data_IF_508141071270
#
_entry.id   IF_508141071270
#
_cell.length_a   1.000
_cell.length_b   1.000
_cell.length_c   1.000
_cell.angle_alpha   90.00
_cell.angle_beta   90.00
_cell.angle_gamma   90.00
#
_symmetry.space_group_name_H-M   'P 1'
#
loop_
_entity.id
_entity.type
_entity.pdbx_description
1 polymer ?
#
# COMPACT_ATOMS: atom_id res chain seq x y z
N UNK A 1 14.10 -3.95 -8.48
CA UNK A 1 13.27 -4.74 -9.25
C UNK A 1 12.62 -5.59 -7.63
N UNK A 2 12.24 -4.58 -6.54
CA UNK A 2 11.34 -4.98 -5.44
C UNK A 2 10.95 -3.49 -5.44
N UNK A 3 9.72 -2.90 -5.52
CA UNK A 3 9.43 -1.22 -5.35
C UNK A 3 8.22 -1.84 -4.57
N UNK A 4 7.51 -3.26 -3.72
CA UNK A 4 6.51 -3.89 -3.93
C UNK A 4 6.24 -3.08 -2.52
N UNK A 5 5.06 -2.56 -2.15
CA UNK A 5 4.46 -2.07 -0.61
C UNK A 5 4.07 -2.94 -0.28
N UNK A 6 4.79 -3.59 0.94
CA UNK A 6 4.52 -4.18 2.04
C UNK A 6 3.36 -4.71 2.83
N UNK A 7 2.83 -3.33 2.48
CA UNK A 7 1.38 -2.89 3.25
C UNK A 7 -0.10 -3.55 2.17
N UNK A 8 0.56 -3.49 0.97
CA UNK A 8 -0.77 -4.52 0.01
C UNK A 8 0.06 -6.28 -0.18
N UNK A 9 1.20 -6.11 0.22
CA UNK A 9 1.68 -7.38 0.11
C UNK A 9 1.07 -8.47 1.32
N UNK A 10 0.92 -7.68 2.23
CA UNK A 10 0.69 -8.52 3.68
C UNK A 10 -0.79 -8.58 3.70
N UNK A 11 -1.88 -7.60 2.84
CA UNK A 11 -3.33 -8.11 2.33
C UNK A 11 -3.45 -9.38 1.56
N UNK A 12 -2.54 -9.85 1.31
CA UNK A 12 -3.26 -11.10 0.12
C UNK A 12 -3.06 -12.48 1.07
N UNK A 13 -1.55 -12.72 1.24
CA UNK A 13 -0.91 -13.72 1.99
C UNK A 13 -0.02 -13.42 2.79
N UNK A 14 0.41 -14.38 3.33
CA UNK A 14 1.60 -14.86 5.26
C UNK A 14 2.24 -13.51 5.26
N UNK A 15 1.07 -12.72 5.82
CA UNK A 15 0.85 -11.13 6.32
C UNK A 15 1.82 -10.94 7.81
N UNK A 16 1.88 -12.05 8.64
CA UNK A 16 2.78 -11.68 9.90
C UNK A 16 4.01 -11.93 9.35
N UNK A 17 4.67 -13.08 8.56
CA UNK A 17 6.31 -13.22 7.76
C UNK A 17 6.19 -11.13 7.17
N UNK A 18 5.38 -10.90 5.67
CA UNK A 18 5.86 -9.62 5.48
C UNK A 18 5.76 -8.36 6.45
N UNK A 19 4.78 -8.63 7.83
CA UNK A 19 5.31 -7.33 8.72
C UNK A 19 6.27 -7.43 9.35
N UNK A 20 6.56 -9.17 9.81
CA UNK A 20 8.30 -9.26 10.69
C UNK A 20 9.20 -7.84 9.86
N UNK A 21 9.30 -9.07 8.30
CA UNK A 21 10.19 -8.41 7.57
C UNK A 21 10.51 -7.27 7.29
N UNK A 22 9.22 -6.43 6.69
CA UNK A 22 9.39 -4.94 7.01
C UNK A 22 9.57 -3.90 8.11
N UNK A 23 9.15 -4.71 9.35
CA UNK A 23 9.65 -4.21 10.57
C UNK A 23 11.28 -4.47 11.02
N UNK A 24 11.55 -5.51 10.79
CA UNK A 24 13.38 -5.38 10.72
C UNK A 24 13.86 -4.92 9.74
N UNK A 25 13.75 -4.52 8.55
CA UNK A 25 14.51 -3.32 7.58
C UNK A 25 14.01 -2.19 7.73
N UNK A 26 13.19 -1.62 8.58
CA UNK A 26 12.40 -0.15 8.82
C UNK A 26 12.53 0.26 7.60
N UNK A 27 11.18 -0.83 6.66
CA UNK A 27 10.77 -0.07 5.45
C UNK A 27 9.32 0.61 5.48
N UNK A 28 9.52 1.93 4.91
CA UNK A 28 8.41 2.63 5.16
C UNK A 28 7.39 2.34 3.70
N UNK A 29 6.05 2.76 3.50
CA UNK A 29 5.14 2.59 2.54
C UNK A 29 4.84 4.42 2.65
N UNK A 30 4.67 4.67 1.02
CA UNK A 30 4.43 5.55 0.89
C UNK A 30 3.08 5.97 0.33
N UNK A 31 2.06 4.81 0.34
CA UNK A 31 0.55 4.70 0.02
C UNK A 31 0.02 5.18 -1.55
N UNK A 32 1.00 5.10 -2.29
CA UNK A 32 0.97 5.72 -3.43
C UNK A 32 -0.20 4.90 -4.67
N UNK A 33 -0.16 3.35 -4.06
CA UNK A 33 -1.02 2.75 -4.93
C UNK A 33 -2.45 2.67 -4.98
N UNK A 34 -2.98 2.02 -5.88
CA UNK A 34 -4.38 1.61 -5.31
C UNK A 34 -4.34 1.02 -4.11
N UNK A 35 -4.16 -0.62 -4.10
CA UNK A 35 -4.70 -1.18 -3.05
C UNK A 35 -4.63 -0.36 -1.61
N UNK A 36 -3.23 0.17 -1.07
CA UNK A 36 -2.96 0.80 -0.66
C UNK A 36 -4.13 1.80 0.09
N UNK A 37 -4.40 2.36 -0.94
CA UNK A 37 -5.55 4.16 -0.34
C UNK A 37 -6.98 3.14 -0.35
N UNK A 38 -7.43 1.90 -0.78
CA UNK A 38 -8.19 1.12 -0.49
C UNK A 38 -8.03 0.83 1.20
N UNK A 39 -6.90 0.04 1.55
CA UNK A 39 -6.43 -0.72 2.80
C UNK A 39 -6.99 0.75 4.08
N UNK A 40 -6.34 1.58 3.54
CA UNK A 40 -6.69 2.78 4.00
C UNK A 40 -7.92 3.38 4.71
N UNK A 41 -8.60 3.35 3.40
CA UNK A 41 -9.96 3.93 3.45
C UNK A 41 -9.73 5.56 2.97
N UNK A 42 -8.72 5.41 1.86
CA UNK A 42 -8.43 6.73 1.24
C UNK A 42 -9.14 7.06 -0.09
N UNK A 43 -9.12 7.69 -0.68
CA UNK A 43 -9.78 8.41 -2.25
C UNK A 43 -8.90 7.40 -3.05
N UNK A 44 -9.40 6.43 -4.10
CA UNK A 44 -8.36 6.07 -4.85
C UNK A 44 -8.02 7.02 -5.93
N UNK A 45 -7.20 7.03 -6.79
CA UNK A 45 -6.40 7.77 -7.65
C UNK A 45 -7.51 6.93 -9.41
N UNK A 46 -8.57 6.63 -9.07
CA UNK A 46 -9.49 6.26 -10.27
C UNK A 46 -11.09 6.89 -10.60
N UNK A 47 -11.83 6.94 -11.48
CA UNK A 47 -12.99 7.47 -11.69
C UNK A 47 -12.84 8.96 -11.15
N UNK A 48 -14.11 9.51 -9.76
CA UNK A 48 -14.21 10.23 -9.14
C UNK A 48 -12.97 10.59 -8.65
N UNK A 49 -12.45 10.03 -7.80
CA UNK A 49 -10.83 10.20 -7.51
C UNK A 49 -10.02 10.88 -7.78
N UNK A 50 -10.44 11.05 -9.31
CA UNK A 50 -9.33 12.08 -10.39
C UNK A 50 -9.99 13.68 -10.25
N UNK A 51 -11.40 14.01 -9.87
CA UNK A 51 -11.48 15.15 -9.60
C UNK A 51 -11.23 16.22 -8.99
N UNK A 52 -10.13 15.91 -8.06
CA UNK A 52 -9.04 16.78 -7.36
C UNK A 52 -8.11 16.70 -7.09
N UNK A 53 -7.33 16.91 -8.52
CA UNK A 53 -6.44 17.48 -9.19
C UNK A 53 -6.35 17.92 -10.57
N UNK A 54 -7.95 18.34 -10.82
CA UNK A 54 -8.04 19.46 -11.85
C UNK A 54 -7.66 20.65 -11.93
#
# INVERSE_FOLDING_TARGET
LDHRVFLSAASFEQTSRVLIEAALEGKEDKLRGLKENVIIGNLIPVGTGFRKHG
#
